data_IF_022796969583
#
_entry.id   IF_022796969583
#
_cell.length_a   1.000
_cell.length_b   1.000
_cell.length_c   1.000
_cell.angle_alpha   90.00
_cell.angle_beta   90.00
_cell.angle_gamma   90.00
#
_symmetry.space_group_name_H-M   'P 1'
#
loop_
_entity.id
_entity.type
_entity.pdbx_description
1 polymer ?
#
# COMPACT_ATOMS: atom_id res chain seq x y z
N UNK A 1 -15.46 26.64 30.20
CA UNK A 1 -14.43 26.04 30.16
C UNK A 1 -13.20 26.13 28.68
N UNK A 2 -12.12 26.98 29.42
CA UNK A 2 -11.53 27.61 28.22
C UNK A 2 -10.36 26.13 28.31
N UNK A 3 -10.53 25.82 26.80
CA UNK A 3 -9.37 24.83 25.99
C UNK A 3 -8.45 25.67 26.39
N UNK A 4 -7.54 25.23 27.39
CA UNK A 4 -5.90 25.46 27.52
C UNK A 4 -5.72 25.30 25.47
N UNK A 5 -5.40 26.11 25.11
CA UNK A 5 -4.78 26.11 23.37
C UNK A 5 -3.59 25.18 23.58
N UNK A 6 -3.70 24.02 22.96
CA UNK A 6 -3.08 23.14 22.42
C UNK A 6 -1.97 23.39 21.72
N UNK A 7 -0.76 23.49 21.66
CA UNK A 7 0.73 24.36 21.43
C UNK A 7 0.56 23.74 19.70
N UNK A 8 0.13 22.40 19.61
CA UNK A 8 0.29 22.09 18.12
C UNK A 8 -0.61 21.07 17.85
N UNK A 9 -1.28 21.06 17.16
CA UNK A 9 -2.25 19.54 16.33
C UNK A 9 -1.66 18.37 16.96
N UNK A 10 -0.02 18.27 17.37
CA UNK A 10 0.52 17.09 16.93
C UNK A 10 0.26 16.16 18.55
N UNK A 11 -0.11 17.71 19.37
CA UNK A 11 -0.48 16.86 20.69
C UNK A 11 -1.83 16.99 20.91
N UNK A 12 -2.80 17.55 20.24
CA UNK A 12 -3.79 16.57 20.09
C UNK A 12 -4.31 15.02 19.97
N UNK A 13 -3.44 14.68 19.20
CA UNK A 13 -3.13 13.53 18.49
C UNK A 13 -3.46 12.29 19.36
N UNK A 14 -4.28 11.27 19.52
CA UNK A 14 -4.27 9.86 20.52
C UNK A 14 -2.93 9.37 20.34
N UNK A 15 -1.97 9.18 21.61
CA UNK A 15 -0.82 8.40 21.23
C UNK A 15 -1.19 7.05 21.65
N UNK A 16 -2.40 6.65 21.45
CA UNK A 16 -2.68 5.43 22.00
C UNK A 16 -3.21 4.56 20.13
N UNK A 17 -3.44 5.31 19.54
CA UNK A 17 -3.77 5.49 17.83
C UNK A 17 -3.31 5.78 16.88
N UNK A 18 -1.87 6.86 17.48
CA UNK A 18 -0.93 7.68 16.87
C UNK A 18 0.59 6.74 17.48
N UNK A 19 0.75 5.73 17.49
CA UNK A 19 1.83 5.75 18.08
C UNK A 19 3.76 5.86 18.23
N UNK A 20 3.45 6.52 16.73
CA UNK A 20 4.99 6.67 16.05
C UNK A 20 4.89 7.95 15.65
N UNK A 21 4.36 9.45 16.44
CA UNK A 21 4.20 10.61 16.20
C UNK A 21 6.03 10.50 16.29
N UNK A 22 6.83 10.03 17.29
CA UNK A 22 8.25 10.11 16.90
C UNK A 22 8.96 8.68 17.28
N UNK A 23 9.40 8.95 15.69
CA UNK A 23 10.68 7.51 15.37
C UNK A 23 11.84 7.89 16.36
N UNK A 24 12.76 6.83 16.85
CA UNK A 24 13.70 6.85 17.82
C UNK A 24 15.21 7.71 17.08
N UNK A 25 15.34 7.49 15.93
CA UNK A 25 16.18 7.56 15.10
C UNK A 25 15.86 8.84 14.37
N UNK A 26 15.18 9.67 14.74
CA UNK A 26 14.87 10.88 14.06
C UNK A 26 14.76 12.15 15.16
N UNK A 27 15.40 13.19 15.18
CA UNK A 27 14.82 14.20 15.61
C UNK A 27 13.65 15.33 15.81
N UNK A 28 13.57 15.34 14.59
CA UNK A 28 11.93 15.76 14.38
C UNK A 28 10.86 14.97 14.84
N UNK A 29 9.52 15.41 15.11
CA UNK A 29 7.94 14.69 15.11
C UNK A 29 8.04 14.29 13.47
N UNK A 30 7.55 13.04 13.06
CA UNK A 30 6.59 12.59 12.35
C UNK A 30 5.58 13.19 11.26
N UNK A 31 4.79 14.00 12.17
CA UNK A 31 3.97 14.99 11.81
C UNK A 31 4.50 16.21 11.32
N UNK A 32 4.26 16.89 10.09
CA UNK A 32 4.45 18.27 9.89
C UNK A 32 3.69 19.19 11.08
N UNK A 33 3.94 20.77 10.96
CA UNK A 33 3.70 21.74 11.86
C UNK A 33 2.51 22.49 10.96
N UNK A 34 2.70 21.97 9.57
CA UNK A 34 1.75 22.73 9.18
C UNK A 34 0.92 21.70 8.39
N UNK A 35 -0.51 22.65 7.22
CA UNK A 35 -0.98 21.70 6.97
C UNK A 35 -0.83 21.90 5.17
N UNK A 36 -1.09 21.09 4.41
CA UNK A 36 -1.22 21.41 2.45
C UNK A 36 -2.48 21.55 2.38
N UNK A 37 -3.25 23.15 1.67
CA UNK A 37 -3.87 23.06 1.15
C UNK A 37 -4.41 22.68 -0.86
N UNK A 38 -4.83 21.91 -0.88
CA UNK A 38 -5.86 22.04 -2.40
C UNK A 38 -7.03 22.24 -2.43
N UNK A 39 -7.28 23.18 -3.52
CA UNK A 39 -9.37 23.09 -3.87
C UNK A 39 -9.65 21.48 -3.67
N UNK A 40 -11.37 21.41 -3.87
CA UNK A 40 -12.10 20.22 -3.60
C UNK A 40 -11.82 19.73 -5.34
N UNK A 41 -12.02 20.51 -6.15
CA UNK A 41 -11.80 19.62 -7.28
C UNK A 41 -10.50 18.77 -8.08
N UNK A 42 -8.91 19.31 -6.99
CA UNK A 42 -8.41 18.51 -7.48
C UNK A 42 -7.99 17.43 -6.69
N UNK A 43 -8.79 17.24 -5.41
CA UNK A 43 -9.17 15.65 -4.49
C UNK A 43 -9.91 14.64 -5.28
N UNK A 44 -11.38 15.41 -6.17
CA UNK A 44 -11.92 14.98 -6.85
C UNK A 44 -11.45 14.30 -8.37
N UNK A 45 -10.17 15.18 -8.75
CA UNK A 45 -9.46 14.47 -10.13
C UNK A 45 -8.61 13.40 -9.55
N UNK A 46 -8.11 13.42 -8.70
CA UNK A 46 -7.52 12.26 -7.56
C UNK A 46 -8.01 10.73 -7.12
N UNK A 47 -9.24 11.10 -6.98
CA UNK A 47 -10.48 10.07 -6.66
C UNK A 47 -10.62 9.62 -8.21
N UNK A 48 -11.27 10.41 -8.99
CA UNK A 48 -11.31 10.11 -10.14
C UNK A 48 -10.40 9.31 -10.85
N UNK A 49 -9.55 9.66 -11.09
CA UNK A 49 -8.51 9.09 -11.72
C UNK A 49 -7.72 7.27 -11.23
N UNK A 50 -7.85 7.59 -9.80
CA UNK A 50 -7.65 5.81 -8.92
C UNK A 50 -9.09 5.36 -9.31
N UNK A 51 -10.19 5.69 -9.51
CA UNK A 51 -11.22 4.61 -10.01
C UNK A 51 -11.23 4.30 -11.29
N UNK A 52 -10.66 5.17 -12.06
CA UNK A 52 -10.36 4.63 -13.72
C UNK A 52 -8.74 3.86 -13.64
N UNK A 53 -7.95 4.02 -13.29
CA UNK A 53 -7.10 3.45 -12.84
C UNK A 53 -6.99 2.04 -12.30
N UNK A 54 -8.12 1.57 -11.11
CA UNK A 54 -8.30 0.60 -10.93
C UNK A 54 -8.88 -0.55 -11.89
N UNK A 55 -9.90 0.24 -12.48
CA UNK A 55 -9.97 -0.69 -13.54
C UNK A 55 -9.50 -1.43 -14.40
N UNK A 56 -8.75 -0.16 -14.89
CA UNK A 56 -7.49 -0.49 -16.26
C UNK A 56 -6.91 -1.63 -15.55
N UNK A 57 -5.91 -1.61 -13.81
CA UNK A 57 -5.43 -2.37 -13.32
C UNK A 57 -6.43 -4.09 -13.02
N UNK A 58 -7.38 -3.68 -12.67
CA UNK A 58 -8.70 -5.37 -12.81
C UNK A 58 -8.22 -5.75 -14.37
N UNK A 59 -8.38 -5.57 -15.21
CA UNK A 59 -7.96 -5.90 -16.98
C UNK A 59 -6.57 -6.38 -16.96
N UNK A 60 -6.04 -5.70 -16.44
CA UNK A 60 -4.40 -6.18 -16.66
C UNK A 60 -3.63 -7.13 -15.64
N UNK A 61 -4.65 -7.42 -14.35
CA UNK A 61 -4.06 -8.18 -13.60
C UNK A 61 -4.62 -9.74 -14.44
N UNK A 62 -5.88 -9.68 -14.66
CA UNK A 62 -6.46 -11.06 -16.02
C UNK A 62 -5.27 -11.13 -16.91
N UNK A 63 -4.85 -10.45 -17.43
CA UNK A 63 -3.62 -10.89 -18.64
C UNK A 63 -2.68 -11.89 -17.68
N UNK A 64 -2.20 -10.88 -16.88
CA UNK A 64 -1.32 -11.27 -15.70
C UNK A 64 -0.97 -13.04 -15.66
N UNK A 65 -2.19 -13.05 -14.72
CA UNK A 65 -3.07 -14.48 -14.39
C UNK A 65 -2.75 -14.85 -15.22
N UNK A 66 -3.60 -15.15 -16.02
CA UNK A 66 -3.44 -15.95 -17.45
C UNK A 66 -2.70 -16.18 -18.54
N UNK A 67 -1.22 -15.33 -18.04
CA UNK A 67 -0.32 -15.48 -19.37
C UNK A 67 0.63 -17.13 -19.03
N UNK A 68 1.32 -17.70 -19.38
CA UNK A 68 2.23 -18.16 -19.49
C UNK A 68 3.66 -17.95 -18.28
N UNK A 69 3.67 -18.88 -17.66
CA UNK A 69 4.75 -18.57 -16.51
C UNK A 69 5.57 -18.64 -16.63
N UNK A 70 6.12 -18.51 -17.73
CA UNK A 70 7.65 -17.61 -18.16
C UNK A 70 7.66 -16.62 -18.66
N UNK A 71 6.54 -15.77 -19.06
CA UNK A 71 6.12 -14.17 -18.64
C UNK A 71 6.16 -13.77 -17.18
N UNK A 72 5.08 -14.76 -16.36
CA UNK A 72 5.18 -14.03 -15.13
C UNK A 72 6.49 -14.15 -14.44
N UNK A 73 7.32 -15.25 -14.83
CA UNK A 73 8.61 -15.09 -14.24
C UNK A 73 10.13 -13.85 -14.71
N UNK A 74 9.54 -13.53 -16.09
CA UNK A 74 10.45 -12.55 -16.69
C UNK A 74 10.00 -11.37 -16.11
N UNK A 75 8.58 -10.98 -15.05
CA UNK A 75 8.12 -10.07 -14.27
C UNK A 75 8.79 -9.87 -12.54
N UNK A 76 9.45 -11.43 -12.55
CA UNK A 76 9.95 -11.82 -11.16
C UNK A 76 9.26 -12.29 -10.16
N UNK A 77 7.53 -12.43 -10.75
CA UNK A 77 6.69 -13.07 -9.97
C UNK A 77 7.38 -14.35 -9.19
N UNK A 78 7.62 -14.55 -8.32
CA UNK A 78 8.25 -15.64 -7.41
C UNK A 78 7.35 -17.06 -7.94
N UNK A 79 8.27 -18.35 -8.10
CA UNK A 79 7.60 -19.20 -9.15
C UNK A 79 6.86 -20.07 -8.05
N UNK A 80 6.89 -19.82 -6.70
CA UNK A 80 6.47 -20.61 -5.83
C UNK A 80 4.53 -19.99 -5.74
N UNK A 81 4.33 -18.58 -5.74
CA UNK A 81 3.01 -18.21 -5.94
C UNK A 81 2.14 -18.32 -7.23
N UNK A 82 2.64 -18.88 -8.24
CA UNK A 82 2.08 -19.11 -9.96
C UNK A 82 0.56 -19.61 -9.14
N UNK A 83 0.60 -21.08 -8.46
CA UNK A 83 -0.40 -22.02 -8.46
C UNK A 83 -1.43 -20.97 -7.57
N UNK A 84 -1.05 -20.51 -7.10
CA UNK A 84 -1.94 -19.44 -5.88
C UNK A 84 -2.65 -18.15 -6.63
N UNK A 85 -2.25 -17.43 -7.37
CA UNK A 85 -2.50 -16.61 -7.79
C UNK A 85 -4.12 -16.83 -9.24
N UNK A 86 -4.56 -17.81 -8.99
CA UNK A 86 -5.31 -17.84 -9.84
C UNK A 86 -7.08 -18.46 -8.80
N UNK A 87 -6.56 -18.94 -7.83
CA UNK A 87 -8.07 -19.39 -6.56
C UNK A 87 -8.48 -18.06 -6.74
N UNK A 88 -9.88 -18.40 -6.90
CA UNK A 88 -10.73 -17.57 -6.70
C UNK A 88 -11.05 -16.65 -5.06
N UNK A 89 -10.98 -15.22 -5.00
CA UNK A 89 -11.34 -14.90 -3.79
C UNK A 89 -12.79 -14.42 -3.64
N UNK A 90 -12.87 -13.90 -2.65
CA UNK A 90 -14.51 -13.55 -2.05
C UNK A 90 -15.19 -12.52 -2.65
N UNK A 91 -14.17 -11.69 -3.61
CA UNK A 91 -14.85 -10.66 -3.59
C UNK A 91 -14.35 -10.61 -4.98
N UNK A 92 -13.29 -11.32 -5.99
CA UNK A 92 -13.22 -11.64 -7.22
C UNK A 92 -12.41 -10.24 -7.68
N UNK A 93 -11.91 -9.50 -7.04
CA UNK A 93 -10.82 -8.72 -7.57
C UNK A 93 -9.20 -9.08 -6.83
N UNK A 94 -8.30 -8.64 -7.53
CA UNK A 94 -7.05 -8.78 -7.02
C UNK A 94 -6.44 -8.32 -5.93
N UNK A 95 -6.80 -7.47 -5.27
CA UNK A 95 -6.88 -6.46 -3.97
C UNK A 95 -8.52 -5.83 -3.65
N UNK A 96 -7.95 -5.99 -2.42
CA UNK A 96 -9.34 -5.56 -1.50
C UNK A 96 -8.94 -3.95 -1.17
N UNK A 97 -7.95 -3.82 -0.30
CA UNK A 97 -7.39 -2.33 0.34
C UNK A 97 -5.80 -2.10 -0.28
N UNK A 98 -5.97 -1.05 -1.49
CA UNK A 98 -4.51 -0.77 -1.82
C UNK A 98 -4.77 0.95 -1.70
N UNK A 99 -3.36 1.27 -2.02
CA UNK A 99 -3.06 2.93 -1.75
C UNK A 99 -2.21 3.05 -3.09
N UNK A 100 -2.54 3.60 -4.25
CA UNK A 100 -2.37 4.44 -5.00
C UNK A 100 -1.15 5.87 -4.91
N UNK A 101 0.31 5.61 -4.86
CA UNK A 101 0.99 7.02 -4.79
C UNK A 101 1.17 7.51 -6.59
N UNK A 102 1.24 8.85 -6.16
CA UNK A 102 1.65 9.91 -7.21
C UNK A 102 2.32 11.03 -6.95
N UNK A 103 3.04 11.29 -7.12
CA UNK A 103 3.74 12.84 -7.38
C UNK A 103 3.32 13.92 -8.29
N UNK A 104 3.46 15.50 -8.10
CA UNK A 104 2.90 15.92 -8.60
C UNK A 104 4.02 16.33 -10.03
N UNK A 105 3.91 16.98 -11.30
CA UNK A 105 4.61 17.59 -12.49
C UNK A 105 4.96 18.89 -12.41
N UNK A 106 5.72 19.37 -12.99
CA UNK A 106 6.29 20.93 -12.54
C UNK A 106 4.29 21.68 -13.07
N UNK A 107 3.44 21.19 -13.45
CA UNK A 107 2.47 22.05 -14.05
C UNK A 107 1.17 21.89 -12.77
N UNK A 108 1.77 20.79 -11.99
CA UNK A 108 0.61 20.73 -11.14
C UNK A 108 -0.01 19.63 -11.38
N UNK A 109 0.26 19.00 -12.21
CA UNK A 109 -0.81 17.05 -12.60
C UNK A 109 -0.30 16.96 -11.66
N UNK A 110 -1.57 15.76 -11.83
CA UNK A 110 -1.24 14.18 -10.82
C UNK A 110 -0.68 13.02 -11.66
N UNK A 111 0.48 12.69 -11.16
CA UNK A 111 0.98 11.49 -11.89
C UNK A 111 1.38 10.33 -11.30
N UNK A 112 0.63 8.93 -11.11
CA UNK A 112 0.96 7.96 -10.57
C UNK A 112 2.14 7.36 -10.81
N UNK A 113 2.97 6.91 -9.73
CA UNK A 113 4.46 6.20 -9.56
C UNK A 113 4.13 5.31 -8.84
N UNK A 114 3.14 4.81 -8.36
CA UNK A 114 3.47 3.14 -7.56
C UNK A 114 1.90 3.02 -7.05
N UNK A 115 1.87 1.78 -7.07
CA UNK A 115 0.51 0.47 -6.23
C UNK A 115 1.12 -0.05 -5.21
N UNK A 116 0.15 0.09 -3.69
CA UNK A 116 0.48 -0.66 -2.95
C UNK A 116 -0.46 -1.82 -2.35
N UNK A 117 -0.44 -2.67 -3.08
CA UNK A 117 -2.25 -3.19 -3.05
C UNK A 117 -2.07 -4.62 -1.97
N UNK A 118 -0.93 -5.21 -1.63
CA UNK A 118 -0.69 -6.29 -0.57
C UNK A 118 -0.55 -6.14 0.63
N UNK A 119 0.06 -4.49 1.31
CA UNK A 119 0.38 -4.43 2.72
C UNK A 119 0.19 -2.92 2.68
N UNK A 120 -0.48 -2.12 2.51
CA UNK A 120 -0.61 -0.66 2.29
C UNK A 120 -0.38 -0.09 3.60
N UNK A 121 0.50 0.63 4.03
CA UNK A 121 0.52 1.28 5.39
C UNK A 121 -0.19 2.96 4.89
N UNK A 122 -0.07 3.56 6.17
CA UNK A 122 -0.34 5.00 6.15
C UNK A 122 -1.75 5.01 6.45
N UNK A 123 -2.36 4.45 6.94
CA UNK A 123 -3.26 4.11 7.31
C UNK A 123 -4.07 5.38 8.46
N UNK A 124 -3.31 5.18 9.49
CA UNK A 124 -4.14 6.02 11.01
C UNK A 124 -3.59 7.49 10.43
N UNK A 125 -2.56 7.69 9.20
CA UNK A 125 -2.48 9.30 8.99
C UNK A 125 -3.58 9.60 8.16
N UNK A 126 -4.32 8.51 7.21
CA UNK A 126 -5.09 9.80 6.08
C UNK A 126 -6.55 8.97 6.79
N UNK A 127 -6.56 8.46 7.46
CA UNK A 127 -8.31 7.70 8.39
C UNK A 127 -8.43 8.23 9.41
N UNK A 128 -7.62 9.10 10.14
CA UNK A 128 -7.65 9.49 12.06
C UNK A 128 -6.57 10.82 11.48
N UNK A 129 -5.63 11.34 11.57
CA UNK A 129 -4.73 11.89 12.10
C UNK A 129 -5.04 13.33 11.16
N UNK A 130 -5.05 12.98 10.11
CA UNK A 130 -5.55 14.03 8.60
C UNK A 130 -6.99 15.01 9.94
N UNK A 131 -7.79 14.42 9.82
CA UNK A 131 -9.32 15.13 10.61
C UNK A 131 -9.01 15.58 11.48
N UNK A 132 -8.29 15.30 12.78
CA UNK A 132 -7.56 15.92 13.82
C UNK A 132 -6.88 17.33 13.29
N UNK A 133 -5.82 17.07 12.25
CA UNK A 133 -5.19 18.41 11.96
C UNK A 133 -6.03 19.52 11.41
N UNK A 134 -7.17 18.78 10.75
CA UNK A 134 -7.92 20.02 9.98
C UNK A 134 -8.76 20.77 10.55
N UNK A 135 -9.55 20.09 11.59
CA UNK A 135 -9.95 20.26 12.89
C UNK A 135 -9.51 21.56 13.68
N UNK A 136 -8.20 21.34 13.93
CA UNK A 136 -7.34 21.69 14.76
C UNK A 136 -7.07 23.52 13.85
N UNK A 137 -7.18 23.34 12.65
CA UNK A 137 -6.69 24.05 12.34
C UNK A 137 -7.76 25.11 11.41
N UNK A 138 -9.46 24.80 11.79
CA UNK A 138 -10.49 24.95 10.88
C UNK A 138 -10.28 24.88 9.94
N UNK A 139 -10.10 23.99 9.32
CA UNK A 139 -10.30 24.13 7.93
C UNK A 139 -11.19 22.81 7.56
N UNK A 140 -11.67 22.39 6.23
CA UNK A 140 -12.09 21.10 5.80
C UNK A 140 -11.56 19.83 5.63
N UNK A 141 -12.12 19.17 5.82
CA UNK A 141 -11.24 17.63 5.99
C UNK A 141 -11.39 17.23 4.69
N UNK A 142 -10.44 16.62 4.00
CA UNK A 142 -11.04 16.01 2.09
C UNK A 142 -11.35 14.69 2.50
N UNK A 143 -10.81 13.83 3.98
CA UNK A 143 -11.41 12.68 4.04
C UNK A 143 -12.57 12.48 5.10
N UNK A 144 -13.38 13.17 5.33
CA UNK A 144 -14.92 13.43 5.87
C UNK A 144 -15.65 12.31 5.32
N UNK A 145 -15.65 11.82 6.19
CA UNK A 145 -16.21 10.15 6.33
C UNK A 145 -15.66 8.92 5.89
N UNK A 146 -14.27 9.21 5.53
CA UNK A 146 -13.44 7.93 4.78
C UNK A 146 -13.36 6.84 6.42
N UNK A 147 -13.06 7.46 7.07
CA UNK A 147 -13.41 6.67 8.26
C UNK A 147 -14.23 5.49 8.56
N UNK A 148 -15.80 6.24 8.33
CA UNK A 148 -17.09 5.74 8.35
C UNK A 148 -16.74 4.34 7.11
N UNK A 149 -16.95 4.84 5.69
CA UNK A 149 -15.95 3.98 4.45
C UNK A 149 -15.53 2.90 5.10
N UNK A 150 -14.04 3.35 5.49
CA UNK A 150 -13.35 2.03 5.95
C UNK A 150 -13.52 1.09 6.94
N UNK A 151 -14.58 1.08 8.08
CA UNK A 151 -15.28 0.95 9.16
C UNK A 151 -16.09 -0.11 8.63
N UNK A 152 -17.26 0.20 7.05
CA UNK A 152 -18.17 -0.49 6.60
C UNK A 152 -17.70 -1.12 5.65
N UNK A 153 -16.51 -0.80 4.46
CA UNK A 153 -15.21 -1.82 4.18
C UNK A 153 -15.01 -2.93 4.69
N UNK A 154 -14.48 -3.44 6.40
CA UNK A 154 -14.11 -3.35 6.82
C UNK A 154 -15.55 -4.50 7.69
N UNK A 155 -16.46 -4.18 7.87
CA UNK A 155 -17.49 -5.01 8.41
C UNK A 155 -18.24 -6.07 6.92
N UNK A 156 -18.33 -5.18 5.88
CA UNK A 156 -18.28 -6.73 4.82
C UNK A 156 -17.15 -7.35 4.53
N UNK A 157 -16.27 -7.39 4.70
CA UNK A 157 -15.23 -8.55 4.94
C UNK A 157 -15.31 -9.64 5.49
N UNK A 158 -15.87 -8.85 6.94
CA UNK A 158 -15.97 -9.83 8.51
C UNK A 158 -16.98 -10.52 7.57
N UNK A 159 -18.50 -10.34 7.56
CA UNK A 159 -19.80 -10.50 6.61
C UNK A 159 -19.62 -11.73 5.93
N UNK A 160 -18.46 -11.72 5.07
CA UNK A 160 -18.27 -12.51 3.82
C UNK A 160 -17.08 -13.38 4.31
N UNK A 161 -15.89 -13.08 4.80
CA UNK A 161 -15.16 -14.37 5.08
C UNK A 161 -15.15 -14.92 6.45
N UNK A 162 -16.06 -14.47 7.48
CA UNK A 162 -15.95 -15.19 8.77
C UNK A 162 -17.71 -16.06 8.91
N UNK A 163 -18.39 -15.61 8.10
CA UNK A 163 -19.40 -16.25 8.36
C UNK A 163 -19.85 -17.48 7.51
N UNK A 164 -19.19 -17.93 6.11
CA UNK A 164 -19.43 -18.89 5.64
C UNK A 164 -18.77 -20.21 6.07
N UNK A 165 -18.15 -20.15 7.45
CA UNK A 165 -17.81 -21.57 7.33
C UNK A 165 -18.75 -22.16 8.66
N UNK A 166 -19.77 -21.52 9.34
CA UNK A 166 -20.40 -21.93 9.55
C UNK A 166 -21.80 -22.73 9.40
N UNK A 167 -21.87 -22.61 8.22
CA UNK A 167 -23.36 -23.26 7.15
C UNK A 167 -22.62 -24.21 6.54
N UNK A 168 -21.55 -24.83 6.22
CA UNK A 168 -21.15 -25.75 5.38
C UNK A 168 -21.19 -27.15 6.22
N UNK A 169 -21.00 -27.04 7.83
CA UNK A 169 -21.15 -28.36 8.57
C UNK A 169 -22.31 -28.45 8.98
N UNK A 170 -23.61 -28.25 9.39
CA UNK A 170 -24.99 -29.10 9.89
C UNK A 170 -24.70 -28.85 11.06
N UNK A 171 -23.78 -28.67 11.66
CA UNK A 171 -23.09 -28.81 13.60
C UNK A 171 -22.54 -27.21 13.84
N UNK A 172 -23.54 -26.85 15.05
CA UNK A 172 -22.61 -25.74 15.66
C UNK A 172 -20.92 -25.60 15.65
N UNK A 173 -20.45 -25.58 14.78
CA UNK A 173 -19.19 -25.45 14.91
C UNK A 173 -19.18 -23.61 15.56
N UNK A 174 -18.12 -23.53 16.79
CA UNK A 174 -17.86 -22.35 17.08
C UNK A 174 -17.48 -21.55 16.41
N UNK A 175 -17.97 -19.94 16.55
CA UNK A 175 -17.23 -18.99 15.07
C UNK A 175 -15.66 -18.90 15.33
N UNK A 176 -15.44 -19.10 14.05
CA UNK A 176 -14.13 -19.31 14.15
C UNK A 176 -12.86 -17.27 13.94
N UNK A 177 -12.32 -17.07 14.80
CA UNK A 177 -11.99 -15.68 14.90
C UNK A 177 -11.41 -15.24 13.62
N UNK A 178 -11.53 -13.83 13.24
CA UNK A 178 -10.88 -13.30 12.72
C UNK A 178 -9.72 -12.49 13.03
N UNK A 179 -8.74 -13.15 12.31
CA UNK A 179 -7.21 -12.37 13.12
C UNK A 179 -6.53 -11.17 12.46
N UNK A 180 -6.04 -10.60 13.06
CA UNK A 180 -5.63 -9.64 12.74
C UNK A 180 -3.67 -9.73 13.24
N UNK A 181 -3.12 -9.95 12.63
CA UNK A 181 -1.11 -9.52 12.49
C UNK A 181 -0.21 -8.80 11.98
N UNK A 182 0.74 -8.37 12.87
CA UNK A 182 1.79 -8.09 12.11
C UNK A 182 2.99 -7.98 13.16
N UNK A 183 3.96 -7.85 12.12
CA UNK A 183 5.48 -8.19 13.68
C UNK A 183 5.29 -6.62 14.76
N UNK A 184 4.99 -7.17 15.84
CA UNK A 184 4.59 -6.00 16.94
C UNK A 184 5.40 -5.22 17.84
N UNK A 185 7.05 -5.44 17.02
CA UNK A 185 8.04 -4.53 17.86
C UNK A 185 8.10 -3.74 16.92
N UNK A 186 7.40 -3.65 15.51
CA UNK A 186 6.84 -2.04 15.05
C UNK A 186 5.98 -1.46 14.73
N UNK A 187 5.91 0.08 15.58
CA UNK A 187 5.61 0.77 16.15
C UNK A 187 4.09 1.00 15.27
N UNK A 188 4.78 1.43 14.00
CA UNK A 188 4.05 1.84 12.70
C UNK A 188 2.90 0.91 11.99
N UNK A 189 3.54 -0.45 12.51
CA UNK A 189 2.49 -1.63 11.40
C UNK A 189 1.75 -1.80 12.99
N UNK A 190 2.28 -1.96 13.37
CA UNK A 190 1.36 -2.43 15.04
C UNK A 190 0.01 -1.64 14.90
N UNK A 191 0.11 -0.02 15.22
CA UNK A 191 -0.63 1.34 14.99
C UNK A 191 -1.73 0.79 14.03
N UNK A 192 -1.41 0.81 12.33
CA UNK A 192 -2.50 0.78 11.52
C UNK A 192 -3.35 -0.94 12.01
N UNK A 193 -2.61 -2.09 12.22
CA UNK A 193 -2.96 -3.23 12.83
C UNK A 193 -3.54 -3.33 13.46
N UNK A 194 -3.58 -2.56 14.65
CA UNK A 194 -4.96 -2.61 15.58
C UNK A 194 -5.72 -1.29 15.12
N UNK A 195 -5.52 -0.33 14.36
CA UNK A 195 -6.53 0.89 13.91
C UNK A 195 -7.50 -0.28 13.00
N UNK A 196 -7.22 -1.17 11.95
CA UNK A 196 -7.79 -1.50 11.64
C UNK A 196 -9.04 -2.87 12.49
N UNK A 197 -8.78 -3.31 12.91
CA UNK A 197 -8.81 -4.14 13.82
C UNK A 197 -10.29 -3.46 14.80
N UNK A 198 -9.65 -2.68 15.72
CA UNK A 198 -10.57 -1.53 15.92
C UNK A 198 -12.06 -1.05 15.24
N UNK A 199 -11.77 -1.07 14.10
CA UNK A 199 -12.70 -0.21 12.85
C UNK A 199 -13.76 -1.61 12.57
N UNK A 200 -13.03 -2.96 12.35
CA UNK A 200 -13.87 -3.77 12.25
C UNK A 200 -14.43 -4.14 13.38
N UNK A 201 -14.07 -4.08 14.87
CA UNK A 201 -14.92 -4.36 16.13
C UNK A 201 -16.22 -3.04 16.13
N UNK A 202 -15.77 -2.45 15.76
CA UNK A 202 -16.89 -1.26 15.69
C UNK A 202 -18.25 -1.70 14.74
N UNK A 203 -17.53 -2.41 14.00
CA UNK A 203 -18.81 -2.63 12.61
C UNK A 203 -19.10 -3.73 13.01
N UNK A 204 -18.67 -5.02 13.47
CA UNK A 204 -19.39 -6.13 14.09
C UNK A 204 -18.80 -6.54 15.46
N UNK A 205 -20.07 -6.00 16.10
CA UNK A 205 -19.57 -5.98 17.70
C UNK A 205 -19.83 -7.53 18.17
N UNK A 206 -20.45 -7.89 17.57
CA UNK A 206 -20.82 -9.55 18.37
C UNK A 206 -19.27 -10.86 17.24
N UNK A 207 -19.06 -9.61 16.19
CA UNK A 207 -17.77 -10.95 15.84
C UNK A 207 -16.77 -11.04 16.85
N UNK A 208 -16.02 -12.03 16.62
CA UNK A 208 -14.66 -13.05 17.62
C UNK A 208 -13.36 -12.19 16.43
N UNK A 209 -12.74 -11.04 16.94
CA UNK A 209 -11.76 -10.44 16.06
C UNK A 209 -10.89 -10.16 17.29
N UNK A 210 -9.34 -10.84 17.02
CA UNK A 210 -8.62 -10.77 17.66
C UNK A 210 -7.34 -10.15 16.98
N UNK A 211 -6.12 -9.74 17.76
CA UNK A 211 -4.93 -9.44 17.44
C UNK A 211 -4.17 -10.42 17.80
N UNK A 212 -2.97 -11.45 17.01
CA UNK A 212 -1.71 -11.91 16.96
C UNK A 212 -0.49 -11.45 16.55
N UNK A 213 0.21 -11.39 17.11
CA UNK A 213 1.97 -11.34 17.17
C UNK A 213 1.88 -11.98 16.26
N UNK A 214 2.95 -11.53 14.62
CA UNK A 214 3.18 -12.62 13.92
C UNK A 214 4.37 -13.51 13.61
N UNK A 215 5.48 -13.22 14.86
CA UNK A 215 6.22 -14.35 15.38
C UNK A 215 5.64 -15.10 16.46
N UNK A 216 4.18 -14.99 16.74
CA UNK A 216 3.17 -16.20 17.58
C UNK A 216 2.37 -17.19 16.72
N UNK A 217 2.78 -16.62 15.32
CA UNK A 217 1.88 -17.09 14.77
C UNK A 217 1.98 -18.68 14.18
N UNK A 218 1.17 -19.70 14.26
CA UNK A 218 2.09 -21.10 14.13
C UNK A 218 0.71 -21.86 12.73
N UNK A 219 1.01 -22.73 12.33
CA UNK A 219 0.25 -23.49 10.82
C UNK A 219 0.07 -25.15 11.45
N UNK A 220 -1.08 -25.25 11.36
CA UNK A 220 -0.87 -26.73 11.32
C UNK A 220 -1.92 -27.68 10.22
N UNK A 221 -1.76 -28.79 10.08
CA UNK A 221 -2.97 -29.24 8.73
C UNK A 221 -4.47 -28.97 8.76
N UNK A 222 -4.94 -28.16 9.82
CA UNK A 222 -6.12 -27.49 10.08
C UNK A 222 -5.94 -25.79 10.19
N UNK A 223 -4.90 -25.40 9.69
CA UNK A 223 -4.94 -24.04 9.57
C UNK A 223 -3.89 -23.36 10.14
N UNK A 224 -4.53 -22.30 10.75
CA UNK A 224 -3.80 -21.45 12.18
C UNK A 224 -4.91 -21.64 13.05
N UNK A 225 -4.03 -22.34 14.36
CA UNK A 225 -3.81 -22.55 15.89
C UNK A 225 -3.98 -21.31 16.62
N UNK A 226 -5.18 -21.33 17.28
CA UNK A 226 -5.16 -20.26 18.24
C UNK A 226 -4.60 -20.81 20.16
N UNK A 227 -4.58 -19.96 20.57
CA UNK A 227 -4.20 -20.53 22.50
C UNK A 227 -5.55 -21.50 23.10
N UNK A 228 -6.98 -21.24 22.11
CA UNK A 228 -7.76 -21.71 23.30
C UNK A 228 -8.22 -22.85 22.35
N UNK A 229 -7.17 -23.61 21.29
CA UNK A 229 -7.59 -24.44 20.94
C UNK A 229 -8.79 -24.34 19.28
N UNK A 230 -9.22 -22.92 19.17
CA UNK A 230 -10.02 -22.69 17.82
C UNK A 230 -8.51 -22.22 16.72
N UNK A 231 -9.40 -21.88 15.48
CA UNK A 231 -8.95 -21.83 14.32
C UNK A 231 -8.81 -20.53 13.74
N UNK A 232 -8.40 -19.53 13.63
CA UNK A 232 -8.72 -18.62 12.43
C UNK A 232 -9.21 -18.99 11.50
N UNK A 233 -10.62 -18.27 10.75
CA UNK A 233 -11.32 -17.99 10.24
C UNK A 233 -10.59 -17.27 8.61
N UNK A 234 -10.15 -15.91 9.09
CA UNK A 234 -9.20 -15.44 8.17
C UNK A 234 -8.23 -14.24 8.69
N UNK A 235 -7.48 -14.10 7.96
CA UNK A 235 -6.30 -13.28 8.45
C UNK A 235 -6.28 -12.45 7.61
N UNK A 236 -6.20 -11.11 8.32
CA UNK A 236 -4.90 -9.72 7.99
C UNK A 236 -4.07 -9.88 8.40
N UNK A 237 -2.97 -9.59 7.42
CA UNK A 237 -1.37 -10.00 7.89
C UNK A 237 -1.09 -8.87 7.15
N UNK A 238 0.38 -8.09 8.13
CA UNK A 238 0.95 -6.88 7.55
C UNK A 238 2.25 -7.10 7.47
N UNK A 239 2.52 -8.22 6.54
CA UNK A 239 3.72 -9.20 6.14
C UNK A 239 3.84 -9.17 4.27
N UNK A 240 4.18 -8.94 3.81
CA UNK A 240 4.49 -8.90 2.36
C UNK A 240 4.31 -10.16 1.93
N UNK A 241 3.41 -10.69 1.18
CA UNK A 241 3.30 -11.88 0.22
C UNK A 241 4.71 -12.27 -0.41
N UNK A 242 5.78 -11.67 -1.28
CA UNK A 242 6.55 -11.75 -1.66
C UNK A 242 7.80 -11.96 -0.64
N UNK A 243 7.47 -11.43 0.48
CA UNK A 243 8.32 -11.88 1.12
C UNK A 243 7.99 -13.70 2.09
N UNK A 244 6.31 -13.45 2.60
CA UNK A 244 5.93 -14.51 2.91
C UNK A 244 6.57 -15.87 2.27
N UNK A 245 6.02 -15.70 0.89
CA UNK A 245 6.38 -16.68 0.30
C UNK A 245 8.16 -17.59 0.69
N UNK A 246 8.75 -16.97 0.85
CA UNK A 246 10.16 -17.33 0.82
C UNK A 246 10.68 -17.68 1.95
N UNK A 247 9.14 -18.04 2.97
CA UNK A 247 9.94 -18.19 4.42
C UNK A 247 10.23 -19.50 4.27
N UNK A 248 10.28 -19.97 5.63
CA UNK A 248 11.34 -21.28 5.87
C UNK A 248 11.15 -21.87 7.35
N UNK A 249 10.79 -23.12 7.80
CA UNK A 249 11.25 -23.79 8.78
C UNK A 249 12.48 -23.63 9.22
N UNK A 250 12.29 -23.32 10.87
CA UNK A 250 13.86 -24.06 10.96
C UNK A 250 14.51 -25.54 10.54
N UNK A 251 13.73 -26.39 10.10
CA UNK A 251 14.37 -27.47 9.71
C UNK A 251 14.51 -26.98 7.83
N UNK A 252 14.06 -25.97 7.17
CA UNK A 252 14.56 -25.89 5.74
C UNK A 252 12.77 -25.80 4.99
N UNK A 253 11.64 -26.59 5.73
CA UNK A 253 10.82 -26.90 5.21
C UNK A 253 9.92 -25.17 4.56
N UNK A 254 9.23 -25.27 3.35
CA UNK A 254 9.01 -23.88 2.68
C UNK A 254 7.68 -23.93 3.82
N UNK A 255 7.93 -22.75 4.55
CA UNK A 255 6.90 -22.34 5.48
C UNK A 255 5.65 -21.74 4.48
N UNK A 256 5.96 -20.80 3.68
CA UNK A 256 5.34 -19.54 2.88
C UNK A 256 4.11 -20.65 1.96
N UNK A 257 4.96 -21.62 1.38
CA UNK A 257 4.36 -22.48 0.15
C UNK A 257 3.14 -23.31 0.99
N UNK A 258 3.17 -23.68 2.53
CA UNK A 258 2.80 -24.83 2.97
C UNK A 258 1.29 -23.86 3.52
N UNK A 259 1.61 -22.57 4.07
CA UNK A 259 0.29 -21.30 4.35
C UNK A 259 -0.38 -21.11 3.21
N UNK A 260 0.17 -21.05 1.75
CA UNK A 260 -0.56 -20.97 0.67
C UNK A 260 -1.59 -22.10 0.19
N UNK A 261 -0.90 -23.27 0.93
CA UNK A 261 -1.38 -24.34 0.55
C UNK A 261 -2.96 -24.67 1.78
N UNK A 262 -2.08 -24.48 2.36
CA UNK A 262 -3.88 -24.22 3.37
C UNK A 262 -4.58 -23.29 3.00
N UNK A 263 -4.66 -22.03 2.69
CA UNK A 263 -5.44 -21.26 1.89
C UNK A 263 -5.92 -21.78 0.28
N UNK A 264 -5.63 -22.30 0.00
CA UNK A 264 -5.52 -23.25 -0.90
C UNK A 264 -7.14 -23.98 -0.74
N UNK A 265 -6.76 -24.79 0.22
CA UNK A 265 -7.70 -25.95 0.65
C UNK A 265 -9.02 -25.02 1.30
N UNK A 266 -8.75 -24.03 1.53
CA UNK A 266 -10.35 -23.16 2.56
C UNK A 266 -9.90 -23.11 3.72
N UNK A 267 -8.60 -23.74 4.60
CA UNK A 267 -8.65 -23.54 5.95
C UNK A 267 -8.98 -21.62 6.36
N UNK A 268 -8.48 -20.87 5.88
CA UNK A 268 -8.71 -19.34 6.47
C UNK A 268 -8.79 -18.68 4.96
N UNK A 269 -9.34 -17.51 5.09
CA UNK A 269 -8.91 -16.73 4.10
C UNK A 269 -8.37 -15.44 4.35
N UNK A 270 -7.85 -15.01 3.34
CA UNK A 270 -6.36 -13.74 3.67
C UNK A 270 -7.14 -12.31 2.94
N UNK A 271 -6.83 -11.32 3.88
CA UNK A 271 -7.31 -9.91 3.73
C UNK A 271 -5.51 -9.09 3.30
N UNK A 272 -4.96 -8.78 2.32
CA UNK A 272 -5.61 -8.76 1.17
C UNK A 272 -5.67 -10.24 0.25
N UNK A 273 -6.09 -10.59 -0.42
CA UNK A 273 -5.55 -12.17 -1.32
C UNK A 273 -4.67 -12.18 -1.95
N UNK A 274 -3.96 -13.55 -2.23
CA UNK A 274 -2.26 -13.41 -2.56
C UNK A 274 -2.72 -12.78 -4.13
N UNK A 275 -3.58 -12.18 -4.83
CA UNK A 275 -3.46 -12.21 -6.16
C UNK A 275 -3.28 -10.71 -6.07
N UNK A 276 -3.01 -9.82 -5.09
CA UNK A 276 -2.63 -8.70 -4.90
C UNK A 276 -1.11 -8.11 -4.86
N UNK A 277 -0.26 -9.49 -4.75
CA UNK A 277 1.23 -9.35 -5.31
C UNK A 277 1.25 -9.17 -6.78
N UNK A 278 0.00 -9.18 -7.73
CA UNK A 278 0.47 -8.90 -9.25
C UNK A 278 0.22 -7.39 -9.56
N UNK A 279 -0.27 -7.03 -8.69
CA UNK A 279 -0.62 -5.54 -8.83
C UNK A 279 0.91 -4.36 -7.82
N UNK A 280 1.12 -5.17 -6.90
CA UNK A 280 2.40 -4.85 -5.76
C UNK A 280 4.16 -4.92 -6.74
N UNK A 281 3.97 -5.99 -7.86
CA UNK A 281 4.94 -5.90 -8.70
C UNK A 281 5.12 -4.75 -9.53
N UNK A 282 6.28 -3.95 -9.16
CA UNK A 282 6.52 -3.03 -9.64
C UNK A 282 6.58 -3.02 -11.53
N UNK A 283 7.03 -4.00 -12.49
CA UNK A 283 6.85 -4.27 -13.51
C UNK A 283 5.33 -4.09 -14.17
N UNK A 284 4.20 -4.91 -13.28
CA UNK A 284 2.61 -4.46 -13.49
C UNK A 284 2.70 -2.72 -14.04
N UNK A 285 3.84 -1.95 -13.90
CA UNK A 285 3.18 -0.67 -14.36
C UNK A 285 3.40 -0.25 -15.44
N UNK A 286 4.75 -1.21 -15.80
CA UNK A 286 5.12 -1.01 -17.17
C UNK A 286 4.63 -2.26 -18.05
N UNK A 287 3.97 -3.40 -17.80
CA UNK A 287 3.08 -4.26 -18.32
C UNK A 287 1.04 -2.85 -18.78
N UNK A 288 0.90 -2.70 -18.33
CA UNK A 288 -0.34 -1.17 -17.88
C UNK A 288 0.58 -0.52 -19.02
N UNK A 289 1.43 0.36 -19.14
CA UNK A 289 1.90 1.23 -20.37
C UNK A 289 1.68 0.56 -21.61
N UNK A 290 3.07 -0.41 -21.38
CA UNK A 290 3.07 -1.49 -22.88
C UNK A 290 1.26 -1.69 -23.51
N UNK A 291 0.67 -2.69 -22.72
CA UNK A 291 -0.87 -2.45 -23.23
C UNK A 291 -1.72 -1.65 -23.71
N UNK A 292 -1.35 -0.11 -23.27
CA UNK A 292 -1.53 1.17 -23.83
C UNK A 292 -1.07 1.34 -24.80
N UNK A 293 -0.05 1.16 -24.89
CA UNK A 293 0.55 1.79 -25.75
C UNK A 293 0.42 0.78 -26.98
N UNK A 294 -0.25 -0.44 -27.02
CA UNK A 294 -0.57 -1.11 -28.25
C UNK A 294 -1.46 -0.84 -28.64
N UNK A 295 -2.61 0.19 -27.91
CA UNK A 295 -3.59 0.45 -28.55
C UNK A 295 -4.73 -0.59 -28.63
N UNK A 296 -4.22 -2.14 -28.25
CA UNK A 296 -4.72 -3.39 -28.68
C UNK A 296 -5.82 -4.03 -27.76
N UNK A 297 -5.29 -3.50 -26.63
CA UNK A 297 -6.14 -4.07 -25.43
C UNK A 297 -6.89 -3.32 -24.72
N UNK A 298 -7.02 -2.30 -24.56
CA UNK A 298 -7.96 -1.47 -23.80
C UNK A 298 -8.40 -0.30 -24.83
N UNK A 299 -9.32 -0.21 -24.17
CA UNK A 299 -10.63 0.98 -25.07
C UNK A 299 -9.57 2.13 -25.37
N UNK A 300 -9.75 2.95 -26.25
CA UNK A 300 -9.44 4.59 -26.72
C UNK A 300 -9.13 5.36 -25.07
N UNK A 301 -10.60 5.75 -24.67
CA UNK A 301 -10.48 6.10 -23.81
C UNK A 301 -9.66 5.69 -22.04
N UNK A 302 -9.39 4.33 -22.01
CA UNK A 302 -8.49 3.29 -20.87
C UNK A 302 -7.25 3.94 -21.40
N UNK A 303 -6.77 4.20 -22.63
CA UNK A 303 -5.46 4.55 -23.37
C UNK A 303 -5.04 5.87 -22.89
N UNK A 304 -6.41 6.50 -23.41
CA UNK A 304 -6.15 8.19 -22.53
C UNK A 304 -5.92 8.27 -21.41
N UNK A 305 -6.28 7.71 -20.49
CA UNK A 305 -6.38 7.88 -18.72
C UNK A 305 -5.12 7.34 -18.59
N UNK A 306 -4.72 6.16 -19.11
CA UNK A 306 -3.05 5.53 -18.52
C UNK A 306 -2.07 6.72 -19.23
N UNK A 307 -2.24 6.98 -20.32
CA UNK A 307 -1.27 8.67 -21.00
C UNK A 307 -1.18 9.06 -20.09
N UNK A 308 -2.78 10.08 -19.43
CA UNK A 308 -2.81 11.38 -18.94
C UNK A 308 -2.31 11.18 -17.48
N UNK A 309 -2.65 9.79 -16.58
CA UNK A 309 -2.18 9.96 -15.09
C UNK A 309 -0.76 8.82 -14.89
N UNK A 310 -0.74 7.80 -15.36
CA UNK A 310 0.07 6.80 -15.32
C UNK A 310 1.93 7.40 -15.52
N UNK A 311 2.60 7.40 -15.37
CA UNK A 311 4.10 7.81 -15.36
C UNK A 311 4.79 6.68 -16.34
N UNK A 312 5.18 6.98 -17.54
CA UNK A 312 5.57 5.74 -18.43
C UNK A 312 6.26 5.16 -17.73
N UNK A 313 6.05 3.83 -18.08
CA UNK A 313 6.82 3.04 -17.11
C UNK A 313 7.68 1.56 -18.59
N UNK A 314 8.42 1.35 -18.04
CA UNK A 314 8.87 0.44 -19.17
C UNK A 314 9.65 -0.64 -18.34
N UNK A 315 10.15 -2.65 -18.87
CA UNK A 315 10.61 -3.15 -18.05
C UNK A 315 12.72 -2.88 -18.30
N UNK A 316 13.24 -3.44 -18.41
CA UNK A 316 14.52 -3.90 -17.72
C UNK A 316 14.90 -3.70 -19.31
N UNK A 317 14.57 -4.50 -19.71
CA UNK A 317 15.28 -5.28 -21.25
C UNK A 317 15.02 -3.98 -22.34
N UNK A 318 14.02 -3.28 -22.20
CA UNK A 318 13.72 -1.73 -23.15
C UNK A 318 14.40 -1.05 -22.77
N UNK A 319 15.00 -0.38 -21.89
CA UNK A 319 15.52 0.85 -21.58
C UNK A 319 16.65 0.64 -22.48
N UNK A 320 17.15 0.06 -23.11
CA UNK A 320 18.44 0.50 -24.08
C UNK A 320 17.68 1.04 -25.23
N UNK A 321 16.40 1.00 -25.52
CA UNK A 321 15.97 0.92 -26.99
C UNK A 321 15.20 2.78 -26.90
N UNK A 322 14.91 3.22 -24.86
CA UNK A 322 14.78 4.40 -24.91
C UNK A 322 15.16 5.61 -25.38
N UNK A 323 14.90 6.62 -25.48
CA UNK A 323 15.71 7.90 -25.91
C UNK A 323 16.60 8.15 -24.61
N UNK A 324 17.38 9.32 -25.27
CA UNK A 324 18.01 10.40 -24.57
C UNK A 324 16.93 11.09 -23.14
N UNK A 325 17.13 10.90 -21.64
CA UNK A 325 16.81 11.55 -20.98
C UNK A 325 17.17 11.06 -19.48
N UNK A 326 15.92 11.45 -18.69
CA UNK A 326 16.16 10.44 -16.93
C UNK A 326 15.06 10.17 -16.94
N UNK A 327 15.76 9.00 -15.98
CA UNK A 327 15.12 8.06 -15.70
C UNK A 327 15.22 7.49 -14.37
N UNK A 328 14.18 6.92 -13.64
CA UNK A 328 14.00 6.24 -12.54
C UNK A 328 14.23 5.11 -12.64
N UNK A 329 15.13 4.52 -11.95
CA UNK A 329 15.57 2.47 -12.04
C UNK A 329 14.64 2.20 -10.48
N UNK A 330 14.05 1.09 -10.63
CA UNK A 330 13.41 0.66 -9.23
C UNK A 330 13.70 -0.58 -9.02
N UNK A 331 14.35 -1.33 -8.30
CA UNK A 331 14.01 -3.02 -7.57
C UNK A 331 12.65 -3.23 -7.88
N UNK A 332 12.28 -4.28 -8.76
CA UNK A 332 10.74 -4.65 -8.36
C UNK A 332 10.16 -5.06 -7.35
N UNK A 333 10.68 -5.55 -6.34
CA UNK A 333 10.08 -5.76 -4.98
C UNK A 333 11.12 -4.50 -3.91
N UNK A 334 11.93 -3.52 -4.27
CA UNK A 334 12.42 -2.29 -3.53
C UNK A 334 11.30 -1.98 -2.33
N UNK A 335 11.66 -1.41 -1.58
CA UNK A 335 10.37 -1.38 -0.57
C UNK A 335 10.93 0.42 -0.63
N UNK A 336 10.03 1.44 0.40
CA UNK A 336 10.87 2.55 0.80
C UNK A 336 12.14 3.49 0.39
N UNK A 337 12.16 3.27 -1.08
CA UNK A 337 12.62 4.09 -1.86
C UNK A 337 14.58 3.62 -2.12
N UNK A 338 14.58 1.93 -1.32
CA UNK A 338 15.83 1.42 -1.61
C UNK A 338 15.94 1.16 -2.73
N UNK A 339 17.21 1.49 -3.14
CA UNK A 339 17.91 0.76 -4.61
C UNK A 339 17.49 1.65 -5.76
N UNK A 340 16.43 3.04 -5.17
CA UNK A 340 16.01 3.57 -6.30
C UNK A 340 17.12 5.08 -6.50
N UNK A 341 17.60 4.48 -8.25
CA UNK A 341 18.63 5.48 -8.73
C UNK A 341 17.57 6.07 -9.78
N UNK A 342 18.48 7.57 -9.66
CA UNK A 342 18.02 8.20 -11.09
C UNK A 342 19.11 7.95 -12.09
N UNK A 343 18.50 7.78 -13.15
CA UNK A 343 19.69 7.41 -14.16
C UNK A 343 19.57 8.21 -15.84
N UNK A 344 20.80 9.09 -15.55
CA UNK A 344 20.72 9.90 -17.22
C UNK A 344 21.38 9.23 -18.52
N UNK A 345 20.32 9.26 -19.06
CA UNK A 345 20.80 8.47 -20.41
C UNK A 345 20.88 9.21 -21.20
N UNK A 346 22.12 9.14 -22.06
CA UNK A 346 22.48 10.31 -23.12
C UNK A 346 23.37 8.96 -24.28
N UNK A 347 23.03 9.11 -25.66
CA UNK A 347 23.80 8.70 -26.68
C UNK A 347 23.77 7.29 -26.89
N UNK A 348 23.01 6.64 -26.14
CA UNK A 348 23.56 4.95 -25.69
C UNK A 348 24.35 4.56 -24.54
N UNK A 349 24.42 5.53 -24.02
CA UNK A 349 25.34 5.72 -22.45
C UNK A 349 24.76 5.92 -20.98
N UNK A 350 24.50 5.51 -20.14
CA UNK A 350 24.07 5.88 -19.35
C UNK A 350 24.31 6.17 -17.90
N UNK A 351 24.33 7.25 -16.83
CA UNK A 351 25.27 7.72 -15.94
C UNK A 351 24.45 7.48 -14.72
N UNK A 352 24.36 7.05 -13.80
CA UNK A 352 23.80 7.24 -12.31
C UNK A 352 24.03 8.48 -12.07
N UNK A 353 23.03 9.76 -11.92
CA UNK A 353 22.99 10.77 -11.76
C UNK A 353 22.34 10.80 -10.27
N UNK A 354 22.13 10.36 -9.99
CA UNK A 354 21.57 10.06 -7.90
C UNK A 354 21.02 8.48 -8.00
N UNK A 355 21.97 8.44 -6.48
CA UNK A 355 21.89 6.45 -5.87
C UNK A 355 21.06 7.56 -4.64
N UNK A 356 20.17 6.79 -3.89
CA UNK A 356 19.39 7.11 -3.10
C UNK A 356 20.17 5.94 -2.15
N UNK A 357 21.19 6.29 -1.13
CA UNK A 357 21.77 5.88 -0.53
C UNK A 357 21.03 5.70 0.92
N UNK A 358 20.36 4.66 1.28
CA UNK A 358 19.41 4.66 2.42
C UNK A 358 20.25 4.09 3.98
N UNK A 359 20.53 4.48 4.52
CA UNK A 359 21.85 4.21 5.59
C UNK A 359 20.83 3.25 6.27
N UNK A 360 20.60 2.11 6.42
CA UNK A 360 19.12 1.06 7.43
C UNK A 360 20.24 0.48 7.89
N UNK A 361 20.55 1.33 9.48
CA UNK A 361 20.89 0.89 10.65
C UNK A 361 19.38 0.01 10.57
N UNK A 362 18.43 -0.48 10.34
CA UNK A 362 17.63 -1.50 10.53
C UNK A 362 16.93 -1.94 8.82
N UNK A 363 17.21 -3.21 9.54
CA UNK A 363 17.17 -4.22 8.39
C UNK A 363 15.63 -4.00 7.43
N UNK A 364 15.35 -2.99 6.80
CA UNK A 364 14.05 -3.09 6.04
C UNK A 364 14.31 -4.31 5.22
N UNK A 365 13.13 -5.27 5.47
CA UNK A 365 12.86 -6.81 5.09
C UNK A 365 12.11 -6.53 3.53
N UNK A 366 13.37 -6.47 2.14
CA UNK A 366 12.52 -6.53 1.40
C UNK A 366 13.22 -8.05 0.63
N UNK A 367 12.13 -8.60 -0.31
CA UNK A 367 12.58 -9.45 -1.38
C UNK A 367 14.13 -9.05 -2.11
N UNK A 368 14.43 -10.11 -2.12
CA UNK A 368 16.12 -9.87 -3.37
C UNK A 368 15.06 -9.46 -4.97
N UNK A 369 15.55 -8.61 -5.60
CA UNK A 369 14.71 -8.17 -6.79
C UNK A 369 16.02 -9.15 -8.63
N UNK A 370 15.58 -10.16 -9.06
CA UNK A 370 16.11 -10.65 -9.65
C UNK A 370 16.46 -9.24 -11.19
N UNK A 371 15.22 -8.77 -11.08
CA UNK A 371 15.34 -7.52 -12.31
C UNK A 371 14.73 -6.65 -11.36
N UNK A 372 14.90 -5.05 -12.83
CA UNK A 372 14.19 -3.93 -12.12
C UNK A 372 13.29 -3.03 -13.23
N UNK A 373 12.85 -1.95 -13.08
CA UNK A 373 11.93 -1.60 -14.19
C UNK A 373 12.56 -0.22 -14.35
N UNK A 374 12.04 0.90 -14.98
CA UNK A 374 12.49 2.07 -15.20
C UNK A 374 11.23 2.91 -15.85
N UNK A 375 11.18 4.14 -14.97
CA UNK A 375 9.95 5.41 -14.87
C UNK A 375 10.72 6.56 -15.42
N UNK A 376 9.60 7.16 -16.15
CA UNK A 376 10.33 8.35 -16.82
C UNK A 376 10.45 9.31 -15.84
N UNK A 377 11.37 10.08 -15.63
CA UNK A 377 11.74 10.61 -14.18
C UNK A 377 10.71 12.21 -14.06
N UNK A 378 10.10 12.61 -13.29
CA UNK A 378 9.07 13.48 -13.28
C UNK A 378 9.55 14.60 -12.41
N UNK A 379 9.78 15.57 -12.65
CA UNK A 379 10.13 16.89 -11.91
C UNK A 379 9.46 17.42 -11.29
N UNK A 380 9.34 17.62 -10.28
CA UNK A 380 8.11 18.04 -8.90
C UNK A 380 8.77 19.10 -8.25
N UNK A 381 7.03 19.95 -8.82
CA UNK A 381 7.37 21.46 -7.60
C UNK A 381 7.64 21.21 -6.65
N UNK A 382 8.34 22.55 -6.07
CA UNK A 382 9.24 22.34 -4.07
C UNK A 382 7.72 23.07 -3.36
N UNK A 383 7.98 22.45 -1.98
CA UNK A 383 6.95 23.88 -1.46
C UNK A 383 7.79 23.56 0.30
N UNK A 384 7.04 24.19 1.15
CA UNK A 384 7.71 25.01 2.19
C UNK A 384 6.60 24.56 3.27
N UNK A 385 7.31 23.96 4.29
CA UNK A 385 6.66 23.17 5.22
C UNK A 385 7.39 23.45 6.98
N UNK A 386 6.80 23.67 7.66
CA UNK A 386 7.53 23.81 9.15
C UNK A 386 7.35 22.17 10.07
N UNK A 387 8.67 21.80 10.55
CA UNK A 387 8.88 20.59 11.01
C UNK A 387 9.43 21.07 12.83
N UNK A 388 9.98 19.68 13.64
CA UNK A 388 10.72 20.69 14.78
C UNK A 388 11.50 21.65 14.69
N UNK A 389 12.91 21.08 13.39
CA UNK A 389 14.00 21.85 13.48
C UNK A 389 14.04 22.68 12.98
N UNK A 390 12.76 23.54 12.12
CA UNK A 390 12.00 24.76 11.38
C UNK A 390 11.50 24.72 10.14
N UNK A 391 12.12 25.51 9.32
CA UNK A 391 11.25 25.47 7.77
C UNK A 391 12.21 24.92 6.90
N UNK A 392 11.51 23.75 6.37
CA UNK A 392 12.04 23.05 5.04
C UNK A 392 11.46 23.00 3.68
N UNK A 393 12.39 22.80 2.71
CA UNK A 393 11.38 22.82 1.49
C UNK A 393 11.48 21.19 1.15
N UNK A 394 10.94 20.66 0.42
CA UNK A 394 10.17 19.57 -0.55
C UNK A 394 9.55 18.98 -1.42
N UNK A 395 9.39 17.87 -1.67
CA UNK A 395 8.27 17.08 -2.60
C UNK A 395 7.22 16.61 -1.97
N UNK A 396 6.08 16.14 -2.86
CA UNK A 396 5.21 15.68 -2.00
C UNK A 396 5.19 14.54 -2.76
N UNK A 397 4.42 13.47 -1.91
CA UNK A 397 3.97 11.97 -2.17
C UNK A 397 2.65 12.59 -2.24
N UNK A 398 1.40 12.01 -2.90
CA UNK A 398 -0.10 12.11 -2.56
C UNK A 398 -0.40 10.42 -2.92
N UNK A 399 -1.17 10.30 -1.81
CA UNK A 399 -2.13 8.94 -1.43
C UNK A 399 -3.36 9.33 -1.98
N UNK A 400 -3.82 8.04 -2.21
CA UNK A 400 -5.29 7.53 -2.65
C UNK A 400 -5.86 6.37 -2.14
N UNK A 401 -6.19 5.84 -1.46
CA UNK A 401 -6.77 4.46 -0.90
C UNK A 401 -7.85 4.10 -1.81
N UNK A 402 -7.60 2.94 -1.57
CA UNK A 402 -8.89 2.36 -2.37
C UNK A 402 -9.46 1.30 -1.93
N UNK A 403 -10.91 0.85 -1.33
CA UNK A 403 -11.67 0.30 -0.90
C UNK A 403 -12.30 -0.60 -1.56
N UNK A 404 -12.66 -2.06 -2.20
CA UNK A 404 -13.18 -2.47 -3.30
C UNK A 404 -12.87 -2.04 -4.47
N UNK A 405 -12.27 -1.26 -4.91
CA UNK A 405 -11.88 -0.35 -6.26
C UNK A 405 -12.61 0.96 -5.71
N UNK A 406 -13.23 1.34 -5.10
CA UNK A 406 -13.86 2.36 -4.73
C UNK A 406 -12.69 3.54 -3.94
N UNK A 407 -12.25 5.25 -4.46
CA UNK A 407 -11.59 5.69 -4.07
C UNK A 407 -12.30 6.47 -2.42
N UNK A 408 -11.26 6.45 -1.79
CA UNK A 408 -11.20 6.69 -0.17
C UNK A 408 -10.59 8.31 0.19
N UNK A 409 -9.71 7.56 1.42
CA UNK A 409 -9.20 8.49 1.99
C UNK A 409 -7.65 8.89 0.87
N UNK A 410 -7.15 10.66 0.92
CA UNK A 410 -6.21 11.11 0.71
C UNK A 410 -5.39 11.34 1.64
N UNK A 411 -4.00 11.41 0.96
CA UNK A 411 -3.06 11.43 2.53
C UNK A 411 -1.74 12.33 1.38
N UNK A 412 -0.75 12.82 2.43
CA UNK A 412 0.17 13.04 1.82
C UNK A 412 1.71 13.03 2.35
N UNK A 413 2.83 12.68 1.94
CA UNK A 413 4.56 12.78 2.52
C UNK A 413 5.15 13.49 1.79
N UNK A 414 5.58 14.42 3.01
CA UNK A 414 6.34 14.98 2.60
C UNK A 414 8.10 15.21 2.55
N UNK A 415 8.82 15.15 1.78
CA UNK A 415 10.27 14.55 1.90
C UNK A 415 10.75 16.02 1.13
N UNK A 416 12.38 16.27 2.04
CA UNK A 416 13.32 17.20 1.36
C UNK A 416 13.84 16.61 0.38
N UNK A 417 13.81 15.42 0.03
CA UNK A 417 14.55 14.54 -0.91
C UNK A 417 13.32 14.33 -2.31
N UNK A 418 13.88 14.21 -3.53
CA UNK A 418 12.81 14.46 -4.54
C UNK A 418 12.65 12.45 -4.84
N UNK A 419 12.69 12.26 -3.91
CA UNK A 419 12.59 10.30 -3.76
C UNK A 419 12.27 10.49 -2.52
N UNK A 420 11.19 9.74 -2.08
CA UNK A 420 10.85 9.96 -1.16
C UNK A 420 10.96 8.50 -0.16
N UNK A 421 11.77 8.82 0.90
CA UNK A 421 12.06 7.86 1.94
C UNK A 421 11.79 7.40 3.17
N UNK A 422 12.13 6.59 4.35
CA UNK A 422 11.93 6.64 5.48
C UNK A 422 12.04 8.34 6.06
N UNK A 423 12.47 9.07 5.59
CA UNK A 423 12.94 10.96 5.87
C UNK A 423 11.54 11.38 5.83
N UNK A 424 10.48 10.87 5.19
CA UNK A 424 9.62 11.51 4.59
C UNK A 424 8.53 11.70 6.04
N UNK A 425 7.74 12.86 5.81
CA UNK A 425 7.15 13.76 7.09
C UNK A 425 5.94 13.09 6.72
N UNK A 426 4.21 12.75 7.74
CA UNK A 426 3.38 12.91 7.68
C UNK A 426 2.69 14.27 7.70
N UNK A 427 2.10 14.93 6.21
CA UNK A 427 1.86 16.34 5.99
C UNK A 427 -0.18 16.20 5.83
N UNK A 428 -0.63 16.81 6.82
CA UNK A 428 -2.17 16.76 6.32
C UNK A 428 -2.38 17.31 5.74
N UNK A 429 -3.34 17.04 4.60
CA UNK A 429 -4.31 18.00 3.60
C UNK A 429 -5.88 18.58 3.88
N UNK A 430 -5.89 19.36 3.34
CA UNK A 430 -7.10 20.65 4.02
C UNK A 430 -7.83 20.69 2.09
N UNK A 431 -9.07 21.66 2.26
CA UNK A 431 -9.61 22.10 1.45
C UNK A 431 -9.34 23.35 1.78
N UNK A 432 -9.31 24.41 1.23
CA UNK A 432 -10.20 25.55 1.31
C UNK A 432 -11.86 25.95 1.52
N UNK A 433 -11.98 26.77 2.63
CA UNK A 433 -13.18 27.08 2.98
C UNK A 433 -14.61 27.74 1.66
#
# INVERSE_FOLDING_TARGET
MNRTQTESYIDALNPRVFTYIQYADYTDRYPTHTVHEFPQAFYDEMRTASAGLFRIFCKAAEVLQNAPDDFARAMDLPREMLPYLRIPNAFRLPTWLSRFDFVLDEEGRIRMVEINADTPCFIVESFYANGVAAEYFGRRDPNAGARAQLRDFLTQIHARVAAPVADLTQGTLPPRPFVFSCFDDYPEDLANTRFLMQLMQEGAPHGDIRFRSFYEMEIDARGIPLTDNSYASALYRLHPMEILIDERTADGEPLGAMFLDLYQEGCFALMNPPEAILLQNKSFMALVHALAASEQFFTPDECALVRRYLVPSYFEDDFDALGDGRYIRKEIWGREGRNVRVVQKHCNEHTTAFEKEIDYADEVICRESRAAMYQDFIAQPRFVHTVDSGTIEGCLTLSCFMLFGTPSAVGARFSPAEIAGTEAYFLPLVTGS
#
